data_IF_003404450749
#
_entry.id   IF_003404450749
#
_cell.length_a   1.000
_cell.length_b   1.000
_cell.length_c   1.000
_cell.angle_alpha   90.00
_cell.angle_beta   90.00
_cell.angle_gamma   90.00
#
_symmetry.space_group_name_H-M   'P 1'
#
loop_
_entity.id
_entity.type
_entity.pdbx_description
1 polymer ?
#
# COMPACT_ATOMS: atom_id res chain seq x y z
N UNK A 1 28.64 5.99 -25.07
CA UNK A 1 28.43 5.23 -24.05
C UNK A 1 26.73 5.07 -24.00
N UNK A 2 26.44 3.37 -24.09
CA UNK A 2 24.88 3.90 -23.78
C UNK A 2 24.57 4.07 -22.10
N UNK A 3 23.40 4.98 -21.46
CA UNK A 3 22.88 4.91 -20.22
C UNK A 3 22.52 3.53 -20.42
N UNK A 4 22.57 3.23 -18.74
CA UNK A 4 22.25 1.94 -18.45
C UNK A 4 20.68 2.04 -18.54
N UNK A 5 19.55 1.03 -18.91
CA UNK A 5 18.26 1.21 -18.69
C UNK A 5 17.62 1.26 -17.50
N UNK A 6 16.60 2.01 -17.48
CA UNK A 6 15.59 2.14 -16.33
C UNK A 6 15.67 1.11 -14.93
N UNK A 7 15.49 -0.40 -15.60
CA UNK A 7 15.63 -0.85 -14.88
C UNK A 7 16.48 -1.80 -14.10
N UNK A 8 17.83 -1.31 -14.95
CA UNK A 8 19.51 -1.82 -14.21
C UNK A 8 19.34 -1.56 -12.91
N UNK A 9 19.31 -0.21 -12.58
CA UNK A 9 19.05 0.27 -10.94
C UNK A 9 18.51 -0.56 -10.32
N UNK A 10 17.19 -1.18 -10.52
CA UNK A 10 16.70 -1.92 -9.72
C UNK A 10 16.95 -3.14 -9.33
N UNK A 11 17.55 -4.07 -10.32
CA UNK A 11 18.66 -4.83 -10.22
C UNK A 11 20.09 -4.39 -9.43
N UNK A 12 20.20 -3.57 -8.82
CA UNK A 12 21.51 -3.50 -7.83
C UNK A 12 21.29 -3.83 -6.60
N UNK A 13 20.12 -4.41 -6.24
CA UNK A 13 20.29 -5.67 -5.00
C UNK A 13 20.52 -6.64 -5.46
N UNK A 14 21.94 -7.15 -5.03
CA UNK A 14 21.93 -8.63 -5.72
C UNK A 14 21.70 -10.00 -5.11
N UNK A 15 21.09 -10.58 -5.68
CA UNK A 15 20.78 -12.04 -5.40
C UNK A 15 21.49 -12.24 -3.87
N UNK A 16 21.21 -12.41 -3.22
CA UNK A 16 21.38 -12.85 -1.49
C UNK A 16 21.52 -11.63 -0.73
N UNK A 17 21.81 -10.43 -0.81
CA UNK A 17 21.72 -9.06 -0.34
C UNK A 17 20.14 -8.78 -0.28
N UNK A 18 19.70 -8.31 1.07
CA UNK A 18 18.51 -7.43 0.83
C UNK A 18 17.86 -6.15 0.35
N UNK A 19 16.72 -6.11 0.08
CA UNK A 19 16.11 -4.96 -0.29
C UNK A 19 16.74 -3.74 -0.18
N UNK A 20 17.11 -2.87 -1.56
CA UNK A 20 17.66 -1.30 -0.70
C UNK A 20 16.27 -0.92 -0.72
N UNK A 21 16.50 -0.33 0.18
CA UNK A 21 15.63 0.64 1.31
C UNK A 21 16.33 2.33 0.88
N UNK A 22 15.79 2.93 -0.50
CA UNK A 22 15.69 4.48 -0.42
C UNK A 22 15.08 5.44 0.35
N UNK A 23 15.34 6.25 1.17
CA UNK A 23 14.87 7.16 2.00
C UNK A 23 13.59 7.75 0.94
N UNK A 24 12.23 7.70 1.73
CA UNK A 24 10.99 8.27 1.24
C UNK A 24 11.45 9.52 0.87
N UNK A 25 11.07 10.41 -0.31
CA UNK A 25 11.60 11.78 -0.23
C UNK A 25 9.95 12.53 0.05
N UNK A 26 9.86 13.30 0.31
CA UNK A 26 8.94 14.50 0.71
C UNK A 26 6.99 14.10 -0.67
N UNK A 27 6.16 14.14 0.37
CA UNK A 27 4.96 13.78 -0.28
C UNK A 27 4.96 14.84 -1.24
N UNK A 28 4.61 13.64 -2.92
CA UNK A 28 3.43 14.67 -3.81
C UNK A 28 2.60 15.57 -3.12
N UNK A 29 2.32 16.52 -3.72
CA UNK A 29 0.68 17.65 -3.54
C UNK A 29 -0.56 16.49 -2.71
N UNK A 30 -1.18 16.70 -1.99
CA UNK A 30 -1.76 16.11 -1.10
C UNK A 30 -3.28 15.86 -2.14
N UNK A 31 -3.77 14.72 -2.16
CA UNK A 31 -5.07 14.45 -3.05
C UNK A 31 -6.06 15.94 -2.36
N UNK A 32 -6.72 15.95 -2.97
CA UNK A 32 -8.15 16.68 -3.00
C UNK A 32 -9.26 15.83 -2.27
N UNK A 33 -10.06 16.32 -1.25
CA UNK A 33 -10.74 15.58 -0.40
C UNK A 33 -11.73 14.30 -1.27
N UNK A 34 -11.74 14.73 -2.28
CA UNK A 34 -12.50 13.93 -2.85
C UNK A 34 -11.96 12.55 -3.22
N UNK A 35 -11.10 12.95 -3.97
CA UNK A 35 -9.91 11.79 -4.43
C UNK A 35 -9.14 10.79 -3.37
N UNK A 36 -8.85 11.16 -2.56
CA UNK A 36 -8.88 10.88 -0.87
C UNK A 36 -9.81 9.70 -0.59
N UNK A 37 -11.56 9.94 -0.42
CA UNK A 37 -11.97 9.37 -0.84
C UNK A 37 -12.30 8.15 -1.55
N UNK A 38 -12.04 8.38 -2.50
CA UNK A 38 -12.02 7.44 -3.75
C UNK A 38 -10.67 6.38 -3.23
N UNK A 39 -9.58 7.14 -3.22
CA UNK A 39 -8.33 6.03 -2.73
C UNK A 39 -8.91 5.28 -1.67
N UNK A 40 -9.15 5.86 -0.39
CA UNK A 40 -10.02 5.09 0.69
C UNK A 40 -10.83 3.75 0.41
N UNK A 41 -11.70 3.95 -0.81
CA UNK A 41 -12.35 2.71 -1.20
C UNK A 41 -11.46 1.63 -2.01
N UNK A 42 -10.79 2.55 -2.98
CA UNK A 42 -9.73 1.51 -3.87
C UNK A 42 -8.76 0.76 -2.94
N UNK A 43 -8.15 1.23 -2.00
CA UNK A 43 -6.93 0.79 -0.86
C UNK A 43 -7.64 -0.45 0.22
N UNK A 44 -9.15 -0.32 0.48
CA UNK A 44 -9.80 -0.85 1.20
C UNK A 44 -10.56 -2.13 0.51
N UNK A 45 -10.49 -1.74 -0.66
CA UNK A 45 -10.98 -3.01 -1.89
C UNK A 45 -9.84 -4.25 -2.06
N UNK A 46 -8.76 -3.25 -2.38
CA UNK A 46 -7.68 -4.25 -2.97
C UNK A 46 -6.76 -4.78 -1.58
N UNK A 47 -7.27 -4.47 0.01
CA UNK A 47 -7.04 -4.94 0.91
C UNK A 47 -7.85 -6.18 1.62
N UNK A 48 -9.11 -5.79 1.50
CA UNK A 48 -9.81 -7.27 1.49
C UNK A 48 -9.65 -8.65 0.72
N UNK A 49 -9.30 -7.96 -0.86
CA UNK A 49 -8.59 -9.08 -1.85
C UNK A 49 -7.45 -10.16 -0.99
N UNK A 50 -6.84 -9.94 0.21
CA UNK A 50 -5.61 -10.34 0.56
C UNK A 50 -6.35 -11.84 0.87
N UNK A 51 -6.15 -12.76 0.62
CA UNK A 51 -5.57 -14.08 1.58
C UNK A 51 -3.89 -14.41 1.73
N UNK A 52 -3.28 -14.17 0.80
CA UNK A 52 -2.11 -14.81 0.90
C UNK A 52 -1.17 -13.49 1.80
N UNK A 53 0.09 -14.37 1.99
CA UNK A 53 0.87 -13.51 3.49
C UNK A 53 2.21 -13.07 2.72
N UNK A 54 2.90 -13.12 1.69
CA UNK A 54 3.54 -12.24 1.53
C UNK A 54 3.83 -11.31 0.10
N UNK A 55 3.66 -12.16 -1.34
CA UNK A 55 3.86 -11.97 -2.36
C UNK A 55 2.71 -11.74 -2.74
N UNK A 56 1.16 -11.90 -2.50
CA UNK A 56 0.07 -11.23 -3.13
C UNK A 56 -0.09 -9.65 -2.46
N UNK A 57 -0.44 -9.12 -3.57
CA UNK A 57 -0.62 -7.72 -3.59
C UNK A 57 -1.47 -7.80 -4.40
N UNK A 58 -2.39 -6.50 -4.53
CA UNK A 58 -3.68 -6.40 -4.76
C UNK A 58 -2.87 -4.84 -5.63
N UNK A 59 -3.69 -4.16 -6.86
CA UNK A 59 -3.96 -3.14 -7.25
C UNK A 59 -5.61 -2.71 -7.42
N UNK A 60 -6.06 -1.98 -7.40
CA UNK A 60 -7.39 -1.46 -7.53
C UNK A 60 -7.94 -0.09 -7.95
N UNK A 61 -8.56 0.02 -9.04
CA UNK A 61 -8.71 1.10 -9.77
C UNK A 61 -10.68 1.08 -9.78
N UNK A 62 -11.14 2.40 -10.05
CA UNK A 62 -12.28 2.75 -9.90
C UNK A 62 -12.75 3.31 -11.34
N UNK A 63 -13.70 3.41 -11.93
CA UNK A 63 -14.67 4.27 -12.56
C UNK A 63 -16.32 4.03 -12.25
N UNK A 64 -16.65 5.18 -12.13
CA UNK A 64 -18.37 5.04 -12.46
C UNK A 64 -18.57 5.43 -14.02
N UNK A 65 -19.15 4.23 -14.50
CA UNK A 65 -20.21 5.00 -15.70
C UNK A 65 -21.26 5.39 -15.36
N UNK A 66 -22.75 5.44 -16.11
CA UNK A 66 -23.90 6.03 -15.74
C UNK A 66 -24.75 4.77 -15.98
N UNK A 67 -24.26 3.91 -15.97
CA UNK A 67 -25.10 2.41 -15.88
C UNK A 67 -24.25 1.02 -14.70
N UNK A 68 -23.06 1.41 -14.45
CA UNK A 68 -22.28 0.55 -13.84
C UNK A 68 -21.41 1.35 -12.92
N UNK A 69 -20.29 0.97 -12.00
CA UNK A 69 -19.28 1.10 -11.21
C UNK A 69 -18.19 -0.19 -11.81
N UNK A 70 -17.06 0.33 -12.59
CA UNK A 70 -16.28 -0.66 -13.11
C UNK A 70 -15.18 -0.76 -12.10
N UNK A 71 -14.35 -1.83 -11.92
CA UNK A 71 -13.34 -2.02 -10.92
C UNK A 71 -12.10 -2.76 -11.32
N UNK A 72 -11.34 -2.12 -11.83
CA UNK A 72 -9.96 -2.79 -12.13
C UNK A 72 -9.43 -3.19 -11.04
N UNK A 73 -8.68 -4.63 -11.07
CA UNK A 73 -8.48 -5.30 -10.67
C UNK A 73 -6.64 -5.71 -11.24
N UNK A 74 -5.21 -5.60 -10.65
CA UNK A 74 -4.79 -6.58 -10.77
C UNK A 74 -4.07 -7.49 -9.63
N UNK A 75 -3.12 -8.20 -9.62
CA UNK A 75 -2.14 -8.91 -8.97
C UNK A 75 -0.84 -8.60 -9.57
N UNK A 76 0.42 -9.00 -8.84
CA UNK A 76 1.66 -9.53 -9.27
C UNK A 76 1.41 -10.42 -10.13
N UNK A 77 0.73 -11.84 -9.62
CA UNK A 77 0.41 -12.99 -10.38
C UNK A 77 -1.40 -12.57 -11.42
N UNK A 78 -1.84 -13.62 -12.00
CA UNK A 78 -3.25 -13.44 -12.22
C UNK A 78 -4.12 -13.56 -11.41
N UNK A 79 -5.11 -12.54 -11.80
CA UNK A 79 -5.78 -12.46 -10.24
C UNK A 79 -6.99 -13.74 -10.23
N UNK A 80 -7.04 -14.44 -9.04
CA UNK A 80 -7.58 -15.84 -8.83
C UNK A 80 -9.09 -15.70 -8.95
N UNK A 81 -9.94 -16.30 -9.80
CA UNK A 81 -11.09 -16.14 -9.81
C UNK A 81 -12.16 -15.69 -8.54
N UNK A 82 -11.38 -16.93 -7.54
CA UNK A 82 -12.27 -17.09 -6.23
C UNK A 82 -12.19 -15.02 -5.65
N UNK A 83 -11.21 -14.58 -6.11
CA UNK A 83 -10.73 -13.18 -4.90
C UNK A 83 -11.66 -12.13 -6.60
N UNK A 84 -11.78 -12.11 -7.39
CA UNK A 84 -12.83 -12.01 -8.19
C UNK A 84 -13.97 -11.90 -7.31
N UNK A 85 -14.27 -12.94 -7.38
CA UNK A 85 -15.99 -13.83 -7.11
C UNK A 85 -16.10 -12.87 -5.87
N UNK A 86 -15.47 -13.11 -5.01
CA UNK A 86 -15.73 -12.31 -3.53
C UNK A 86 -15.48 -10.94 -3.94
N UNK A 87 -14.98 -10.41 -4.58
CA UNK A 87 -15.28 -9.14 -4.89
C UNK A 87 -16.34 -8.56 -5.48
N UNK A 88 -16.67 -9.26 -6.02
CA UNK A 88 -18.30 -8.92 -6.56
C UNK A 88 -19.16 -9.42 -5.96
N UNK A 89 -19.33 -10.37 -4.62
CA UNK A 89 -20.32 -10.35 -3.49
C UNK A 89 -19.99 -9.04 -2.36
N UNK A 90 -18.93 -8.58 -2.50
CA UNK A 90 -18.49 -7.62 -1.49
C UNK A 90 -19.45 -6.50 -2.37
N UNK A 91 -19.45 -6.39 -3.40
CA UNK A 91 -19.80 -4.89 -4.07
C UNK A 91 -21.32 -4.72 -4.49
N UNK A 92 -21.73 -6.27 -4.40
CA UNK A 92 -23.42 -7.00 -4.62
C UNK A 92 -23.88 -6.35 -2.90
N UNK A 93 -22.80 -6.80 -1.82
CA UNK A 93 -23.41 -6.48 -0.86
C UNK A 93 -23.46 -5.37 -0.26
N UNK A 94 -22.55 -4.43 -0.78
CA UNK A 94 -22.62 -2.72 -0.46
C UNK A 94 -23.51 -2.04 -1.36
N UNK A 95 -23.56 -2.36 -2.29
CA UNK A 95 -25.22 -1.62 -3.40
C UNK A 95 -26.17 -1.89 -2.40
N UNK A 96 -26.41 -3.37 -1.98
CA UNK A 96 -28.02 -3.85 -1.35
C UNK A 96 -28.51 -2.49 0.15
N UNK A 97 -27.05 -2.62 0.83
CA UNK A 97 -27.10 -1.94 2.01
C UNK A 97 -26.64 -0.47 1.60
N UNK A 98 -26.36 0.26 0.45
CA UNK A 98 -26.47 1.71 -0.18
C UNK A 98 -27.93 1.98 -0.63
N UNK A 99 -28.87 1.01 -1.08
CA UNK A 99 -30.08 1.42 -1.24
C UNK A 99 -30.95 1.13 -0.38
N UNK A 100 -31.01 -0.12 0.53
CA UNK A 100 -31.73 -0.64 1.69
C UNK A 100 -31.64 1.32 2.55
N UNK A 101 -30.35 1.66 2.84
CA UNK A 101 -30.62 2.69 3.64
C UNK A 101 -30.68 4.11 3.15
N UNK A 102 -30.83 4.28 1.98
CA UNK A 102 -31.17 5.48 1.22
C UNK A 102 -32.56 5.31 1.23
N UNK A 103 -33.47 3.92 1.62
CA UNK A 103 -34.42 4.00 1.29
C UNK A 103 -35.43 4.11 2.80
N UNK A 104 -34.76 3.98 3.86
CA UNK A 104 -35.59 3.69 5.57
C UNK A 104 -35.11 4.44 5.97
N UNK A 105 -33.88 5.34 5.94
CA UNK A 105 -33.78 6.34 7.03
C UNK A 105 -34.67 7.95 6.59
N UNK A 106 -35.46 8.67 7.44
CA UNK A 106 -35.94 9.90 7.75
C UNK A 106 -34.40 10.56 7.75
N UNK A 107 -34.61 12.16 7.09
CA UNK A 107 -33.13 13.05 6.94
C UNK A 107 -33.02 13.40 8.39
N UNK A 108 -33.11 12.67 9.58
CA UNK A 108 -32.95 13.08 10.98
C UNK A 108 -31.80 12.46 11.95
N UNK A 109 -31.41 11.08 11.17
CA UNK A 109 -30.27 10.73 12.06
C UNK A 109 -28.63 11.06 11.78
N UNK A 110 -28.56 11.24 12.62
CA UNK A 110 -27.23 12.81 12.84
C UNK A 110 -26.02 11.77 12.82
N UNK A 111 -25.93 10.37 13.29
CA UNK A 111 -24.64 9.46 12.76
C UNK A 111 -25.06 8.71 11.85
N UNK A 112 -23.84 8.90 10.53
CA UNK A 112 -23.70 7.93 9.97
C UNK A 112 -23.42 6.66 10.30
N UNK A 113 -23.09 5.67 11.32
CA UNK A 113 -22.85 4.78 12.03
C UNK A 113 -24.48 3.91 12.48
N UNK A 114 -25.19 4.66 12.22
CA UNK A 114 -26.30 4.42 12.93
C UNK A 114 -27.68 4.00 11.72
N UNK A 115 -26.73 4.23 10.68
CA UNK A 115 -27.38 3.65 8.72
C UNK A 115 -27.33 2.61 8.45
N UNK A 116 -26.11 1.85 9.30
CA UNK A 116 -26.00 0.59 8.76
C UNK A 116 -26.29 -0.47 10.47
N UNK A 117 -27.26 -0.92 10.11
CA UNK A 117 -27.82 -2.15 10.98
C UNK A 117 -26.38 -3.20 10.83
N UNK A 118 -26.86 -3.44 12.79
CA UNK A 118 -25.20 -4.01 13.06
C UNK A 118 -25.29 -5.89 12.23
N UNK A 119 -26.14 -6.14 12.43
CA UNK A 119 -26.68 -7.08 11.39
C UNK A 119 -26.27 -6.83 9.93
N UNK A 120 -25.99 -6.03 9.11
CA UNK A 120 -25.55 -5.57 7.97
C UNK A 120 -24.55 -5.80 8.22
N UNK A 121 -23.24 -5.01 9.10
CA UNK A 121 -21.95 -5.14 9.37
C UNK A 121 -21.57 -6.26 9.79
N UNK A 122 -22.19 -7.04 10.72
CA UNK A 122 -21.95 -8.15 10.60
C UNK A 122 -21.32 -9.29 9.60
N UNK A 123 -22.96 -9.64 8.72
CA UNK A 123 -22.78 -10.12 7.76
C UNK A 123 -21.70 -10.26 6.49
N UNK A 124 -21.57 -8.72 6.45
CA UNK A 124 -20.69 -8.27 5.40
C UNK A 124 -19.36 -8.55 6.42
N UNK A 125 -18.94 -7.77 7.54
CA UNK A 125 -17.70 -8.27 7.84
C UNK A 125 -17.30 -10.20 8.49
N UNK A 126 -18.30 -10.85 8.37
CA UNK A 126 -18.06 -12.44 8.23
C UNK A 126 -17.54 -12.85 6.99
N UNK A 127 -17.92 -12.03 6.33
CA UNK A 127 -18.13 -12.28 4.54
C UNK A 127 -16.22 -11.66 4.27
N UNK A 128 -16.36 -10.81 4.89
CA UNK A 128 -15.01 -9.78 4.31
C UNK A 128 -13.90 -10.80 5.14
N UNK A 129 -13.51 -11.27 6.58
CA UNK A 129 -13.30 -12.06 7.24
C UNK A 129 -12.93 -13.66 6.44
N UNK A 130 -13.92 -14.20 6.30
CA UNK A 130 -13.70 -15.19 5.79
C UNK A 130 -12.66 -15.77 4.57
N UNK A 131 -12.69 -14.50 3.78
CA UNK A 131 -11.77 -14.51 2.56
C UNK A 131 -10.54 -14.33 2.89
N UNK A 132 -10.31 -12.99 3.76
CA UNK A 132 -9.16 -12.66 4.48
C UNK A 132 -8.34 -13.36 5.35
N UNK A 133 -9.05 -14.32 6.11
CA UNK A 133 -8.85 -15.06 7.10
C UNK A 133 -7.26 -15.64 6.92
N UNK A 134 -6.66 -16.70 6.10
CA UNK A 134 -5.28 -17.28 5.95
C UNK A 134 -4.72 -15.92 6.36
N UNK A 135 -4.56 -14.65 5.68
CA UNK A 135 -4.10 -13.42 5.95
C UNK A 135 -3.92 -13.14 7.28
N UNK A 136 -4.97 -12.90 8.18
CA UNK A 136 -5.39 -12.55 8.94
C UNK A 136 -4.21 -13.39 10.20
N UNK A 137 -4.52 -14.76 10.14
CA UNK A 137 -4.44 -15.58 10.72
C UNK A 137 -2.97 -16.20 11.05
N UNK A 138 -2.36 -15.52 9.78
CA UNK A 138 -0.78 -16.11 10.05
C UNK A 138 -0.54 -14.06 10.77
N UNK A 139 -1.16 -13.31 10.22
CA UNK A 139 -0.58 -12.29 10.97
C UNK A 139 -1.15 -12.32 12.91
N UNK A 140 -1.41 -12.89 12.86
CA UNK A 140 -1.80 -13.19 14.29
C UNK A 140 -0.97 -14.70 15.23
N UNK A 141 -0.78 -15.36 14.37
CA UNK A 141 0.28 -16.72 14.64
C UNK A 141 2.09 -15.97 14.87
N UNK A 142 2.02 -14.81 14.45
CA UNK A 142 3.33 -13.51 14.31
C UNK A 142 3.54 -13.54 15.91
N UNK A 143 3.05 -14.13 16.63
CA UNK A 143 2.47 -14.03 18.31
C UNK A 143 3.80 -15.03 18.83
N UNK A 144 4.94 -15.99 17.94
CA UNK A 144 5.63 -16.55 18.42
C UNK A 144 6.97 -16.25 19.26
N UNK A 145 7.75 -16.73 20.19
CA UNK A 145 8.56 -16.90 21.03
C UNK A 145 9.09 -15.31 21.76
N UNK A 146 9.07 -13.90 21.15
CA UNK A 146 9.31 -12.86 22.15
C UNK A 146 7.77 -11.93 22.38
N UNK A 147 6.81 -12.80 21.97
CA UNK A 147 5.94 -12.07 22.49
C UNK A 147 5.91 -12.34 24.25
N UNK A 148 5.82 -13.17 24.42
CA UNK A 148 5.65 -13.50 26.11
C UNK A 148 6.83 -12.73 26.90
N UNK A 149 7.95 -12.54 25.97
CA UNK A 149 8.77 -11.38 26.62
C UNK A 149 8.89 -10.45 26.47
N UNK A 150 8.18 -9.97 25.17
CA UNK A 150 7.57 -8.36 25.12
C UNK A 150 6.62 -8.06 26.17
N UNK A 151 5.53 -8.62 26.33
CA UNK A 151 4.83 -8.73 27.33
C UNK A 151 4.89 -8.56 28.62
N UNK A 152 5.75 -9.08 29.19
CA UNK A 152 7.03 -9.03 30.50
C UNK A 152 7.63 -8.10 30.47
N UNK A 153 8.69 -7.22 29.49
CA UNK A 153 9.22 -5.92 29.43
C UNK A 153 7.85 -5.29 29.31
N UNK A 154 7.09 -5.10 28.81
CA UNK A 154 5.76 -3.80 29.16
C UNK A 154 5.32 -3.92 30.29
N UNK A 155 4.74 -5.21 31.13
CA UNK A 155 4.22 -4.87 32.26
C UNK A 155 5.33 -4.37 33.65
N UNK A 156 6.68 -4.92 33.24
CA UNK A 156 7.69 -3.93 34.13
C UNK A 156 7.72 -2.43 33.93
N UNK A 157 7.42 -2.04 32.74
CA UNK A 157 7.50 -0.82 32.22
C UNK A 157 6.53 0.33 32.53
N UNK A 158 5.62 -0.18 33.40
CA UNK A 158 4.58 -0.19 33.43
C UNK A 158 4.03 -0.15 35.13
N UNK A 159 4.79 -0.86 35.59
CA UNK A 159 5.06 -1.40 36.77
C UNK A 159 4.21 0.06 38.26
N UNK A 160 4.40 1.49 38.07
CA UNK A 160 4.23 2.27 38.60
C UNK A 160 2.83 2.73 38.19
N UNK A 161 1.92 2.43 37.23
CA UNK A 161 1.09 3.49 36.06
C UNK A 161 -0.20 2.36 36.44
N UNK A 162 -0.50 2.53 37.82
CA UNK A 162 -1.82 1.26 37.81
C UNK A 162 -2.96 1.53 36.55
N UNK A 163 -3.22 2.71 36.25
CA UNK A 163 -4.45 2.30 35.06
C UNK A 163 -4.29 2.38 33.41
N UNK A 164 -2.65 2.29 33.40
CA UNK A 164 -2.19 1.91 31.85
C UNK A 164 -2.39 0.33 32.19
N UNK A 165 -1.61 -0.08 33.11
CA UNK A 165 -1.43 -1.64 33.49
C UNK A 165 -2.48 -2.30 33.42
N UNK A 166 -3.63 -2.00 34.12
CA UNK A 166 -4.88 -2.45 33.80
C UNK A 166 -5.17 -2.39 32.95
N UNK A 167 -5.32 -1.40 31.91
CA UNK A 167 -5.71 -1.37 30.09
C UNK A 167 -4.66 -1.67 29.74
N UNK A 168 -3.39 -2.36 29.46
CA UNK A 168 -2.43 -3.20 28.47
C UNK A 168 -3.11 -4.70 29.48
N UNK A 169 -3.68 -5.14 30.27
CA UNK A 169 -3.97 -6.37 31.17
C UNK A 169 -5.72 -6.69 29.92
N UNK A 170 -6.30 -5.42 30.14
CA UNK A 170 -7.61 -5.52 29.39
C UNK A 170 -7.26 -6.20 27.63
N UNK A 171 -6.41 -5.35 27.37
CA UNK A 171 -5.98 -5.42 25.91
C UNK A 171 -5.46 -6.90 25.58
N UNK A 172 -4.37 -8.02 26.58
CA UNK A 172 -3.74 -8.70 26.37
C UNK A 172 -4.69 -9.89 26.31
N UNK A 173 -5.62 -9.60 27.25
CA UNK A 173 -6.92 -10.70 27.61
C UNK A 173 -7.65 -10.59 26.30
N UNK A 174 -8.21 -9.46 25.52
CA UNK A 174 -9.16 -9.33 24.29
C UNK A 174 -8.16 -10.19 23.23
N UNK A 175 -7.07 -10.08 22.97
CA UNK A 175 -5.96 -10.48 22.15
C UNK A 175 -6.14 -11.79 22.18
N UNK A 176 -6.11 -12.40 23.59
CA UNK A 176 -5.76 -14.10 23.78
C UNK A 176 -7.02 -14.59 22.97
N UNK A 177 -8.35 -14.03 24.09
CA UNK A 177 -9.51 -14.77 23.14
C UNK A 177 -9.63 -14.38 21.64
N UNK A 178 -9.22 -13.77 20.84
CA UNK A 178 -8.87 -13.68 19.90
C UNK A 178 -8.49 -14.67 18.69
N UNK A 179 -7.37 -15.00 20.00
CA UNK A 179 -6.25 -15.91 19.29
C UNK A 179 -7.16 -17.63 19.17
N UNK A 180 -7.80 -17.26 20.40
CA UNK A 180 -8.29 -18.59 20.56
C UNK A 180 -9.84 -18.88 19.77
N UNK A 181 -10.47 -18.25 19.21
CA UNK A 181 -11.41 -18.28 18.17
C UNK A 181 -10.96 -18.11 16.61
N UNK A 182 -9.79 -17.64 16.71
CA UNK A 182 -8.76 -17.71 15.30
C UNK A 182 -8.48 -19.11 15.15
N UNK A 183 -7.51 -19.65 15.92
CA UNK A 183 -7.29 -20.80 16.55
C UNK A 183 -8.14 -21.92 15.92
N UNK A 184 -9.74 -21.97 16.77
CA UNK A 184 -10.46 -23.02 16.50
C UNK A 184 -11.01 -22.64 15.25
N UNK A 185 -11.67 -22.17 14.83
CA UNK A 185 -11.67 -21.67 13.52
C UNK A 185 -10.87 -21.80 12.22
N UNK A 186 -9.17 -22.00 12.51
CA UNK A 186 -8.42 -22.49 11.63
C UNK A 186 -8.57 -24.27 11.39
N UNK A 187 -8.80 -24.75 12.68
CA UNK A 187 -9.06 -25.94 12.74
C UNK A 187 -9.92 -26.44 12.46
N UNK A 188 -11.38 -26.14 12.67
CA UNK A 188 -12.99 -26.28 12.41
C UNK A 188 -13.50 -26.04 11.10
N UNK A 189 -12.73 -24.77 10.64
CA UNK A 189 -13.90 -24.13 9.59
C UNK A 189 -15.20 -23.74 10.13
N UNK A 190 -15.49 -24.18 11.41
CA UNK A 190 -17.07 -23.76 11.84
C UNK A 190 -17.43 -22.40 11.32
N UNK A 191 -18.34 -21.97 10.62
CA UNK A 191 -18.72 -20.62 10.52
C UNK A 191 -19.29 -20.00 11.64
N UNK A 192 -20.21 -20.53 13.25
CA UNK A 192 -20.34 -20.20 14.09
C UNK A 192 -19.10 -19.07 14.59
N UNK A 193 -17.95 -19.88 14.87
CA UNK A 193 -16.31 -19.91 15.14
C UNK A 193 -16.38 -18.25 14.63
N UNK A 194 -16.11 -18.32 12.87
CA UNK A 194 -16.13 -17.28 12.77
C UNK A 194 -16.85 -15.95 12.64
N UNK A 195 -18.00 -16.16 12.92
CA UNK A 195 -19.06 -15.36 13.37
C UNK A 195 -18.37 -14.68 14.40
N UNK A 196 -18.51 -15.13 15.32
CA UNK A 196 -17.72 -14.84 17.21
C UNK A 196 -16.96 -14.48 16.96
N UNK A 197 -15.65 -14.59 16.19
CA UNK A 197 -14.23 -14.18 16.15
C UNK A 197 -14.45 -12.67 15.34
N UNK A 198 -15.33 -12.60 14.74
CA UNK A 198 -15.67 -11.06 13.76
C UNK A 198 -16.38 -10.44 15.30
N UNK A 199 -16.94 -10.69 15.80
CA UNK A 199 -17.78 -9.97 16.92
C UNK A 199 -16.95 -9.67 18.12
N UNK A 200 -15.87 -10.58 18.30
CA UNK A 200 -14.82 -9.81 19.23
C UNK A 200 -13.89 -8.84 18.22
N UNK A 201 -13.64 -8.97 17.32
CA UNK A 201 -12.69 -8.47 16.42
C UNK A 201 -13.32 -7.31 16.40
N UNK A 202 -13.98 -6.76 16.05
CA UNK A 202 -15.23 -5.31 16.44
C UNK A 202 -15.27 -4.92 17.85
N UNK A 203 -15.41 -5.76 18.99
CA UNK A 203 -15.67 -5.70 20.16
C UNK A 203 -13.73 -4.67 20.50
N UNK A 204 -12.89 -5.60 20.09
CA UNK A 204 -11.52 -5.27 20.41
C UNK A 204 -11.10 -3.63 19.69
N UNK A 205 -11.85 -3.13 18.29
CA UNK A 205 -11.94 -2.17 17.57
C UNK A 205 -12.63 -1.19 18.60
N UNK A 206 -13.64 -1.79 18.86
CA UNK A 206 -14.58 -0.69 20.00
C UNK A 206 -13.46 -0.01 21.29
N UNK A 207 -12.65 -0.85 21.74
CA UNK A 207 -11.95 -1.24 23.25
C UNK A 207 -10.68 0.33 22.17
N UNK A 208 -9.95 -0.26 21.87
CA UNK A 208 -8.72 0.52 20.96
C UNK A 208 -8.97 1.68 20.73
N UNK A 209 -10.01 2.28 19.79
CA UNK A 209 -10.51 3.57 19.26
C UNK A 209 -11.69 4.04 19.56
N UNK A 210 -12.56 3.50 20.33
CA UNK A 210 -13.30 4.36 20.73
C UNK A 210 -14.28 4.52 21.94
N UNK A 211 -13.54 3.42 23.00
CA UNK A 211 -13.79 3.43 23.75
C UNK A 211 -13.47 5.27 25.24
N UNK A 212 -14.17 5.19 26.13
CA UNK A 212 -13.65 5.91 27.06
C UNK A 212 -12.64 6.24 27.27
N UNK A 213 -11.62 5.10 27.22
CA UNK A 213 -9.95 4.48 27.72
C UNK A 213 -9.26 5.09 26.57
N UNK A 214 -9.85 5.68 25.44
CA UNK A 214 -8.79 6.04 24.50
C UNK A 214 -7.74 6.55 24.28
N UNK A 215 -7.63 7.73 25.16
CA UNK A 215 -6.84 8.59 25.80
C UNK A 215 -5.66 7.54 26.89
N UNK A 216 -6.08 7.05 27.20
CA UNK A 216 -5.11 6.30 27.80
C UNK A 216 -4.62 5.13 26.98
N UNK A 217 -5.04 4.03 26.32
CA UNK A 217 -4.48 3.46 25.28
C UNK A 217 -3.51 4.38 24.41
N UNK A 218 -3.74 5.74 23.86
CA UNK A 218 -2.93 5.91 22.99
C UNK A 218 -1.62 6.83 23.59
N UNK A 219 -1.81 7.61 24.75
CA UNK A 219 -0.73 7.39 25.97
C UNK A 219 -0.10 6.36 26.02
N UNK A 220 -0.41 5.39 26.40
CA UNK A 220 0.20 4.04 26.16
C UNK A 220 1.00 3.43 25.41
N UNK A 221 0.15 3.79 24.44
CA UNK A 221 0.77 2.53 22.91
C UNK A 221 2.04 3.82 22.62
N UNK A 222 2.02 5.16 22.45
CA UNK A 222 3.25 6.50 22.57
C UNK A 222 4.02 6.01 23.00
N UNK A 223 3.69 5.63 24.57
CA UNK A 223 5.25 5.44 25.29
C UNK A 223 6.09 4.03 25.20
N UNK A 224 5.31 3.11 24.76
CA UNK A 224 5.50 1.36 24.61
C UNK A 224 6.22 1.81 23.47
N UNK A 225 5.85 2.57 22.30
CA UNK A 225 6.69 2.64 20.68
C UNK A 225 6.13 3.69 20.36
N UNK A 226 6.96 5.00 20.84
CA UNK A 226 7.37 6.05 20.75
C UNK A 226 7.97 6.80 19.54
N UNK A 227 8.14 5.79 18.09
CA UNK A 227 8.58 6.04 17.03
C UNK A 227 7.92 5.85 15.70
N UNK A 228 6.22 5.08 16.31
CA UNK A 228 4.89 5.02 15.49
C UNK A 228 3.98 5.83 15.71
N UNK A 229 4.21 7.16 16.31
CA UNK A 229 2.95 7.90 16.80
C UNK A 229 2.32 9.01 15.38
N UNK A 230 3.81 9.40 14.55
CA UNK A 230 3.73 10.46 13.31
C UNK A 230 3.27 9.59 12.18
N UNK A 231 3.38 8.58 12.02
CA UNK A 231 2.63 7.93 10.52
C UNK A 231 0.82 8.16 10.85
N UNK A 232 0.40 8.47 9.86
CA UNK A 232 -0.96 8.00 9.28
C UNK A 232 -1.51 6.85 9.55
N UNK A 233 -2.53 6.41 10.41
CA UNK A 233 -2.98 5.00 10.73
C UNK A 233 -2.59 3.61 9.89
N UNK A 234 -3.22 4.28 8.66
CA UNK A 234 -2.64 3.40 7.28
C UNK A 234 -1.32 3.17 6.75
N UNK A 235 -0.63 3.55 7.37
CA UNK A 235 0.67 4.05 7.16
C UNK A 235 1.43 3.35 8.65
N UNK A 236 0.94 3.11 9.73
CA UNK A 236 1.52 1.99 10.65
C UNK A 236 1.16 0.45 10.35
N UNK A 237 0.07 0.46 9.74
CA UNK A 237 -0.53 -0.77 9.32
C UNK A 237 0.03 -1.20 8.30
N UNK A 238 0.58 -0.46 6.87
CA UNK A 238 1.77 -0.90 5.45
C UNK A 238 3.12 -1.10 6.46
N UNK A 239 3.65 -0.51 7.16
CA UNK A 239 4.46 -0.66 7.41
C UNK A 239 5.25 -2.19 8.07
N UNK A 240 4.93 -3.10 7.14
CA UNK A 240 4.24 -4.73 7.03
C UNK A 240 5.98 -5.67 7.42
N UNK A 241 7.24 -5.13 7.60
CA UNK A 241 8.49 -5.67 7.02
C UNK A 241 9.99 -5.37 7.97
N UNK A 242 10.14 -4.24 8.74
CA UNK A 242 10.80 -4.32 9.69
C UNK A 242 10.83 -4.35 10.85
N UNK A 243 9.88 -5.09 11.25
CA UNK A 243 9.23 -5.77 12.14
C UNK A 243 9.70 -7.84 12.54
N UNK A 244 10.22 -8.24 11.37
CA UNK A 244 10.44 -9.42 11.13
C UNK A 244 11.91 -9.74 10.80
N UNK A 245 12.37 -10.58 11.09
CA UNK A 245 13.54 -11.54 10.69
C UNK A 245 13.24 -12.33 9.68
N UNK A 246 14.54 -12.57 8.85
CA UNK A 246 14.44 -13.62 7.76
C UNK A 246 14.00 -14.73 7.77
N UNK A 247 13.54 -15.27 8.95
CA UNK A 247 13.30 -16.57 9.40
C UNK A 247 11.55 -16.55 9.42
N UNK A 248 10.79 -15.20 9.51
CA UNK A 248 9.56 -14.83 9.65
C UNK A 248 9.29 -14.84 11.44
N UNK A 249 10.30 -14.54 12.25
CA UNK A 249 10.38 -14.60 13.97
C UNK A 249 9.94 -12.78 14.00
N UNK A 250 9.58 -12.34 15.32
CA UNK A 250 9.41 -10.95 15.42
C UNK A 250 10.65 -10.20 15.88
N UNK A 251 11.37 -9.08 15.19
CA UNK A 251 12.95 -8.64 15.47
C UNK A 251 12.42 -8.28 17.34
N UNK A 252 13.83 -8.31 17.86
CA UNK A 252 14.06 -7.34 19.12
C UNK A 252 13.60 -5.99 18.83
N UNK A 253 12.67 -5.43 19.34
CA UNK A 253 12.21 -4.28 19.46
C UNK A 253 10.38 -4.41 18.67
N UNK A 254 9.66 -5.77 18.89
CA UNK A 254 8.53 -5.37 18.16
C UNK A 254 7.80 -4.44 18.99
N UNK A 255 6.73 -4.07 17.69
CA UNK A 255 5.86 -3.18 18.66
C UNK A 255 4.82 -3.36 18.22
N UNK A 256 4.06 -2.89 19.82
CA UNK A 256 2.83 -3.65 20.40
C UNK A 256 1.95 -2.80 19.46
N UNK A 257 1.77 -1.52 19.47
CA UNK A 257 1.17 -0.78 18.17
C UNK A 257 0.89 -1.34 17.07
N UNK A 258 1.72 -1.46 16.66
CA UNK A 258 1.69 -1.96 14.98
C UNK A 258 0.86 -3.22 15.11
N UNK A 259 1.45 -4.41 16.07
CA UNK A 259 0.59 -5.69 15.98
C UNK A 259 -1.32 -5.83 16.48
N UNK A 260 -1.35 -4.77 17.32
CA UNK A 260 -3.04 -4.27 17.63
C UNK A 260 -3.48 -3.59 16.43
N UNK A 261 -2.95 -2.62 15.54
CA UNK A 261 -4.09 -2.42 14.24
C UNK A 261 -4.33 -3.50 13.27
N UNK A 262 -2.47 -4.35 13.17
CA UNK A 262 -2.75 -5.24 12.32
C UNK A 262 -3.65 -6.49 12.56
N UNK A 263 -4.09 -6.46 13.35
CA UNK A 263 -5.58 -7.58 14.22
C UNK A 263 -6.84 -6.85 13.56
N UNK A 264 -6.92 -5.47 14.21
CA UNK A 264 -8.57 -4.76 13.67
C UNK A 264 -8.13 -4.56 12.43
N UNK A 265 -7.05 -4.68 11.14
CA UNK A 265 -6.95 -3.57 10.40
C UNK A 265 -8.09 -3.87 9.08
N UNK A 266 -8.85 -5.29 9.64
CA UNK A 266 -9.88 -5.97 8.68
C UNK A 266 -10.94 -5.15 8.85
N UNK A 267 -11.21 -5.00 10.49
CA UNK A 267 -12.62 -4.61 11.18
C UNK A 267 -12.72 -2.96 10.65
N UNK A 268 -11.51 -2.26 10.66
CA UNK A 268 -11.14 -0.67 10.26
C UNK A 268 -11.30 -0.56 8.89
N UNK A 269 -10.93 -1.55 7.75
CA UNK A 269 -11.51 -1.53 6.50
C UNK A 269 -13.16 -1.65 6.30
N UNK A 270 -13.34 -3.00 7.03
CA UNK A 270 -14.90 -2.95 6.93
C UNK A 270 -16.02 -1.75 7.16
N UNK A 271 -15.61 -0.90 8.25
CA UNK A 271 -16.53 -0.08 9.20
C UNK A 271 -16.11 1.02 7.93
N UNK A 272 -15.33 1.40 7.34
CA UNK A 272 -14.60 2.37 6.74
C UNK A 272 -15.61 2.69 5.42
N UNK A 273 -15.65 1.16 4.49
CA UNK A 273 -16.16 0.92 3.49
C UNK A 273 -17.94 0.81 3.60
N UNK A 274 -18.46 0.58 4.56
CA UNK A 274 -19.68 0.42 5.16
C UNK A 274 -19.90 2.38 5.08
N UNK A 275 -19.20 3.16 5.90
CA UNK A 275 -19.64 4.37 6.30
C UNK A 275 -19.26 4.99 4.65
N UNK A 276 -18.49 4.82 3.77
CA UNK A 276 -18.24 5.56 2.17
C UNK A 276 -19.37 4.50 1.65
N UNK A 277 -20.16 3.55 2.04
CA UNK A 277 -21.34 3.09 1.18
C UNK A 277 -22.60 3.84 1.41
N UNK A 278 -22.53 4.32 2.87
CA UNK A 278 -23.95 5.14 3.13
C UNK A 278 -23.51 6.51 3.55
N UNK A 279 -22.64 7.09 2.89
CA UNK A 279 -22.26 8.36 2.90
C UNK A 279 -23.53 8.89 2.00
N UNK A 280 -23.84 10.03 1.99
CA UNK A 280 -24.78 10.96 0.69
C UNK A 280 -23.95 11.51 -0.09
N UNK A 281 -22.13 11.71 0.33
CA UNK A 281 -21.39 11.94 -1.12
C UNK A 281 -21.39 11.12 -1.89
N UNK A 282 -21.39 9.59 -1.19
CA UNK A 282 -20.62 8.51 -2.07
C UNK A 282 -21.38 7.37 -2.43
N UNK A 283 -22.73 7.64 -1.68
CA UNK A 283 -23.45 6.83 -2.33
C UNK A 283 -24.13 6.17 -3.57
N UNK A 284 -23.67 7.00 -4.15
CA UNK A 284 -24.34 7.28 -5.41
C UNK A 284 -22.93 6.08 -6.29
N UNK A 285 -21.90 5.56 -5.83
CA UNK A 285 -21.00 5.16 -6.67
C UNK A 285 -21.18 3.37 -5.85
N UNK A 286 -21.89 3.25 -5.36
CA UNK A 286 -22.08 1.87 -4.62
C UNK A 286 -23.65 1.83 -5.03
N UNK A 287 -24.68 2.75 -5.65
CA UNK A 287 -26.34 2.12 -6.02
C UNK A 287 -25.97 1.25 -7.47
N UNK A 288 -25.13 1.61 -8.29
CA UNK A 288 -24.56 1.13 -9.82
C UNK A 288 -24.24 -0.41 -9.60
N UNK A 289 -24.82 -1.42 -10.18
CA UNK A 289 -24.13 -2.82 -10.09
C UNK A 289 -22.72 -2.58 -10.60
N UNK A 290 -22.00 -3.05 -10.34
CA UNK A 290 -20.73 -3.71 -10.05
C UNK A 290 -20.02 -4.60 -11.46
N UNK A 291 -19.06 -4.20 -11.90
CA UNK A 291 -18.83 -5.18 -12.60
C UNK A 291 -16.67 -5.39 -12.56
N UNK A 292 -16.44 -6.45 -12.21
CA UNK A 292 -15.12 -6.77 -11.54
C UNK A 292 -14.24 -6.75 -13.27
N UNK A 293 -13.21 -6.00 -13.64
CA UNK A 293 -12.15 -6.31 -14.62
C UNK A 293 -10.80 -6.37 -14.13
N UNK A 294 -10.52 -8.20 -14.66
CA UNK A 294 -8.97 -8.53 -14.01
C UNK A 294 -8.26 -7.45 -14.93
N UNK A 295 -7.15 -6.62 -15.10
CA UNK A 295 -6.14 -6.32 -15.49
C UNK A 295 -5.44 -7.12 -16.32
N UNK A 296 -4.91 -7.44 -17.93
CA UNK A 296 -4.42 -8.03 -18.07
C UNK A 296 -2.95 -8.21 -17.47
N UNK A 297 -2.31 -9.63 -17.19
CA UNK A 297 -0.94 -10.10 -16.78
C UNK A 297 0.10 -9.74 -18.30
N UNK A 298 0.40 -8.68 -17.64
CA UNK A 298 1.75 -7.60 -18.44
C UNK A 298 3.43 -8.46 -18.05
N UNK A 299 4.13 -8.80 -19.19
CA UNK A 299 5.90 -9.21 -19.14
C UNK A 299 6.15 -8.94 -19.81
N UNK A 300 7.46 -8.09 -19.50
CA UNK A 300 8.31 -7.36 -20.01
C UNK A 300 9.85 -8.52 -19.47
N UNK A 301 10.92 -8.33 -21.31
CA UNK A 301 12.08 -8.64 -21.19
C UNK A 301 12.68 -7.29 -21.02
N UNK A 302 13.80 -7.73 -19.82
CA UNK A 302 14.49 -7.06 -19.06
C UNK A 302 15.72 -7.54 -19.47
N UNK A 303 16.82 -6.24 -20.23
CA UNK A 303 18.52 -6.29 -20.46
C UNK A 303 18.96 -5.87 -19.05
N UNK A 304 19.41 -7.17 -17.94
CA UNK A 304 19.87 -6.59 -16.34
C UNK A 304 21.72 -6.81 -17.19
N UNK A 305 22.55 -5.36 -16.31
CA UNK A 305 23.79 -5.24 -16.98
C UNK A 305 24.44 -5.62 -15.59
N UNK A 306 24.94 -6.40 -15.10
CA UNK A 306 25.83 -6.78 -13.90
C UNK A 306 27.29 -6.83 -13.61
N UNK A 307 27.69 -6.04 -12.70
CA UNK A 307 28.95 -5.58 -12.24
C UNK A 307 29.98 -6.85 -11.76
N UNK A 308 31.28 -7.08 -12.29
CA UNK A 308 31.86 -7.71 -10.96
C UNK A 308 32.11 -7.02 -10.24
N UNK A 309 32.30 -6.24 -9.50
CA UNK A 309 32.40 -4.83 -9.07
C UNK A 309 31.95 -5.22 -7.38
N UNK A 310 32.77 -5.72 -6.24
CA UNK A 310 32.08 -6.03 -4.84
C UNK A 310 31.68 -4.65 -4.04
N UNK A 311 32.57 -3.39 -4.81
CA UNK A 311 31.94 -2.24 -4.85
C UNK A 311 30.37 -1.36 -4.92
N UNK A 312 29.60 -1.30 -4.15
CA UNK A 312 28.37 -0.63 -4.95
C UNK A 312 29.01 0.73 -5.25
N UNK A 313 28.57 0.43 -6.64
CA UNK A 313 28.77 1.69 -7.69
C UNK A 313 27.37 1.61 -8.22
N UNK A 314 27.21 3.03 -8.34
CA UNK A 314 25.42 2.83 -9.68
C UNK A 314 25.73 2.73 -10.69
N UNK A 315 24.53 2.19 -11.08
CA UNK A 315 25.35 2.01 -13.03
C UNK A 315 25.37 3.14 -13.28
N UNK A 316 26.21 3.39 -14.67
CA UNK A 316 26.13 4.86 -15.43
C UNK A 316 27.19 5.65 -14.51
N UNK A 317 27.87 5.22 -13.83
CA UNK A 317 29.26 5.74 -13.28
C UNK A 317 30.15 4.85 -13.29
N UNK A 318 29.67 3.46 -13.64
CA UNK A 318 31.16 2.57 -13.91
C UNK A 318 31.63 2.36 -16.16
N UNK A 319 32.51 2.47 -16.09
CA UNK A 319 33.07 2.52 -17.61
C UNK A 319 32.54 1.37 -18.63
N UNK A 320 32.48 0.55 -17.78
CA UNK A 320 32.41 -1.07 -18.80
C UNK A 320 31.40 -2.46 -17.94
N UNK A 321 30.16 -2.22 -18.49
CA UNK A 321 29.57 -3.78 -18.21
C UNK A 321 29.95 -4.69 -18.97
N UNK A 322 30.49 -6.07 -18.50
CA UNK A 322 30.38 -7.26 -18.95
C UNK A 322 29.70 -8.20 -19.23
N UNK A 323 28.42 -8.12 -18.30
CA UNK A 323 27.47 -8.92 -18.42
C UNK A 323 26.17 -8.58 -18.18
N UNK A 324 25.41 -9.42 -20.17
CA UNK A 324 23.89 -8.75 -19.81
C UNK A 324 22.79 -9.87 -19.88
N UNK A 325 22.15 -10.40 -18.96
CA UNK A 325 21.32 -11.09 -18.86
C UNK A 325 19.72 -10.72 -19.02
N UNK A 326 19.07 -11.13 -19.96
CA UNK A 326 18.04 -10.95 -20.36
C UNK A 326 16.79 -11.59 -19.31
N UNK A 327 15.64 -11.46 -18.86
CA UNK A 327 14.99 -11.92 -17.76
C UNK A 327 13.64 -11.32 -18.31
N UNK A 328 12.53 -12.46 -17.99
CA UNK A 328 11.25 -12.43 -18.47
C UNK A 328 10.41 -11.65 -17.09
N UNK A 329 9.93 -10.33 -16.96
CA UNK A 329 9.55 -9.85 -15.32
C UNK A 329 8.40 -9.35 -15.90
N UNK A 330 7.51 -9.65 -14.50
CA UNK A 330 6.02 -9.89 -14.70
C UNK A 330 6.36 -8.14 -14.06
N UNK A 331 4.82 -7.42 -14.43
CA UNK A 331 5.08 -5.97 -14.33
C UNK A 331 4.08 -6.50 -12.77
N UNK A 332 4.29 -4.78 -11.79
CA UNK A 332 3.77 -5.32 -10.40
C UNK A 332 2.25 -4.75 -10.61
N UNK A 333 1.19 -5.53 -10.05
CA UNK A 333 -0.17 -4.52 -9.73
C UNK A 333 -0.63 -3.61 -9.94
N UNK A 334 0.39 -2.54 -9.54
CA UNK A 334 -0.09 -1.19 -9.63
C UNK A 334 0.45 -0.62 -10.83
N UNK A 335 1.26 -0.95 -11.34
CA UNK A 335 1.93 -0.74 -13.05
C UNK A 335 1.44 -1.59 -14.03
N UNK A 336 0.11 -2.92 -14.10
CA UNK A 336 -0.79 -3.40 -14.72
C UNK A 336 -2.12 -2.47 -14.68
N UNK A 337 -2.71 -1.96 -13.59
CA UNK A 337 -3.69 -1.46 -13.41
C UNK A 337 -3.19 0.07 -14.16
N UNK A 338 -2.34 0.81 -13.69
CA UNK A 338 -1.87 2.26 -14.52
C UNK A 338 -1.69 1.94 -15.88
N UNK A 339 -1.19 1.13 -16.29
CA UNK A 339 -1.10 0.89 -17.94
C UNK A 339 -2.74 0.84 -18.44
N UNK A 340 -3.28 -0.20 -18.08
CA UNK A 340 -4.75 -1.08 -18.75
C UNK A 340 -5.90 0.77 -18.35
N UNK A 341 -5.72 1.93 -16.92
CA UNK A 341 -5.97 3.35 -17.16
C UNK A 341 -6.01 4.00 -17.78
N UNK A 342 -4.61 3.78 -18.34
CA UNK A 342 -4.12 4.65 -19.63
C UNK A 342 -4.48 4.53 -21.19
N UNK A 343 -5.01 2.84 -21.05
CA UNK A 343 -5.62 2.31 -22.36
C UNK A 343 -6.91 2.45 -22.58
N UNK A 344 -7.36 2.39 -21.32
CA UNK A 344 -8.75 3.13 -21.16
C UNK A 344 -9.00 4.13 -21.39
N UNK A 345 -8.11 5.43 -21.04
CA UNK A 345 -8.68 6.80 -21.40
C UNK A 345 -7.90 7.57 -22.92
N UNK A 346 -7.01 6.52 -23.14
CA UNK A 346 -6.85 7.09 -24.48
C UNK A 346 -7.47 6.24 -25.81
N UNK A 347 -7.64 4.87 -25.65
CA UNK A 347 -7.67 4.30 -26.58
C UNK A 347 -9.55 3.58 -26.57
N UNK A 348 -10.11 3.66 -25.43
CA UNK A 348 -11.42 3.78 -25.19
C UNK A 348 -12.20 4.78 -24.72
N UNK A 349 -11.38 6.45 -24.66
CA UNK A 349 -11.97 7.10 -24.26
C UNK A 349 -13.05 7.59 -22.63
N UNK A 350 -12.56 6.42 -21.94
CA UNK A 350 -12.69 6.14 -20.55
C UNK A 350 -12.05 6.71 -19.45
N UNK A 351 -12.87 7.51 -18.81
CA UNK A 351 -12.76 8.19 -17.80
C UNK A 351 -12.11 8.00 -16.61
N UNK A 352 -11.19 6.67 -16.28
CA UNK A 352 -11.67 6.76 -14.90
C UNK A 352 -11.18 7.67 -13.40
N UNK A 353 -11.15 7.49 -11.97
CA UNK A 353 -11.28 8.83 -11.46
C UNK A 353 -9.71 9.04 -10.88
N UNK A 354 -8.38 8.24 -11.74
CA UNK A 354 -7.44 8.74 -11.96
C UNK A 354 -6.45 8.12 -10.49
N UNK A 355 -7.27 6.91 -9.64
CA UNK A 355 -7.32 6.83 -8.17
C UNK A 355 -6.49 4.99 -8.47
N UNK A 356 -5.20 5.04 -8.33
CA UNK A 356 -5.06 3.45 -7.78
C UNK A 356 -5.25 3.39 -6.46
N UNK A 357 -5.69 2.06 -5.66
CA UNK A 357 -5.79 1.65 -4.18
C UNK A 357 -4.60 0.62 -4.25
N UNK A 358 -3.90 0.68 -3.28
CA UNK A 358 -3.04 -0.45 -2.90
C UNK A 358 -3.00 -1.60 -1.45
N UNK A 359 -3.25 -2.70 -2.31
CA UNK A 359 -3.26 -3.72 -0.84
C UNK A 359 -1.74 -3.30 0.18
N UNK A 360 -0.80 -3.01 -0.34
CA UNK A 360 0.44 -2.68 0.05
C UNK A 360 1.21 -1.50 -0.53
N UNK A 361 1.77 -1.13 0.79
CA UNK A 361 2.29 -0.05 0.10
C UNK A 361 3.09 -0.48 -1.26
N UNK A 362 3.60 0.84 -2.06
CA UNK A 362 3.97 0.81 -3.43
C UNK A 362 5.59 0.76 -3.60
N UNK A 363 6.17 0.10 -4.40
CA UNK A 363 7.11 0.21 -4.15
C UNK A 363 8.28 1.44 -4.71
N UNK A 364 9.11 1.77 -4.59
CA UNK A 364 10.01 2.88 -4.80
C UNK A 364 9.72 2.97 -6.17
N UNK A 365 10.14 2.23 -7.08
CA UNK A 365 10.18 1.92 -8.69
C UNK A 365 8.90 2.40 -9.46
N UNK A 366 7.93 1.72 -9.01
CA UNK A 366 6.67 1.80 -9.05
C UNK A 366 5.82 3.54 -9.03
N UNK A 367 5.94 3.82 -7.78
CA UNK A 367 5.39 5.04 -7.43
C UNK A 367 6.85 6.21 -7.68
N UNK A 368 7.53 6.46 -8.33
CA UNK A 368 8.73 7.03 -9.01
C UNK A 368 7.89 7.09 -10.24
N UNK A 369 7.97 6.40 -10.90
CA UNK A 369 7.07 5.94 -12.21
C UNK A 369 5.49 7.30 -12.39
N UNK A 370 4.78 6.24 -11.57
CA UNK A 370 3.28 6.33 -11.60
C UNK A 370 3.00 8.56 -10.84
N UNK A 371 4.00 8.36 -9.51
CA UNK A 371 4.15 9.96 -8.77
C UNK A 371 4.76 10.57 -9.07
N UNK A 372 5.45 10.95 -9.66
CA UNK A 372 6.50 11.92 -9.82
C UNK A 372 6.97 11.86 -11.50
N UNK A 373 7.48 10.65 -12.01
CA UNK A 373 7.56 10.85 -13.54
C UNK A 373 6.92 11.58 -14.06
N UNK A 374 5.42 10.39 -14.37
CA UNK A 374 4.10 10.64 -15.15
C UNK A 374 3.50 11.94 -14.78
N UNK A 375 3.14 12.55 -13.74
CA UNK A 375 2.64 13.97 -13.60
C UNK A 375 3.93 15.03 -14.12
N UNK A 376 5.12 14.96 -13.86
CA UNK A 376 6.06 15.82 -14.75
C UNK A 376 6.03 15.85 -16.15
N UNK A 377 5.92 14.51 -16.81
CA UNK A 377 5.22 14.49 -18.35
C UNK A 377 4.08 15.21 -18.75
N UNK A 378 3.21 14.87 -17.82
CA UNK A 378 1.77 15.96 -17.81
C UNK A 378 2.01 17.13 -17.93
N UNK A 379 2.75 18.03 -16.97
CA UNK A 379 2.67 19.44 -16.59
C UNK A 379 3.43 19.93 -17.73
N UNK A 380 4.54 19.21 -18.42
CA UNK A 380 4.95 19.89 -19.75
C UNK A 380 4.40 19.79 -20.85
N UNK A 381 2.75 19.20 -21.36
CA UNK A 381 2.06 18.75 -22.14
C UNK A 381 0.73 19.16 -21.96
N UNK A 382 0.05 20.58 -22.64
CA UNK A 382 -1.19 20.83 -21.84
C UNK A 382 -2.22 20.17 -22.26
N UNK A 383 -1.96 19.73 -23.53
CA UNK A 383 -3.21 19.06 -24.55
C UNK A 383 -3.45 17.55 -24.64
N UNK A 384 -2.81 16.36 -23.29
CA UNK A 384 -3.47 15.58 -23.70
C UNK A 384 -4.43 14.56 -22.98
N UNK A 385 -5.46 15.32 -22.41
CA UNK A 385 -6.74 14.48 -22.57
C UNK A 385 -6.29 13.48 -20.91
N UNK A 386 -4.93 13.03 -20.47
CA UNK A 386 -4.56 12.34 -18.90
C UNK A 386 -4.83 13.17 -18.06
N UNK A 387 -4.91 12.35 -16.99
CA UNK A 387 -4.43 13.55 -14.98
C UNK A 387 -3.55 12.52 -14.48
N UNK A 388 -2.93 13.43 -13.32
CA UNK A 388 -2.36 12.84 -12.66
C UNK A 388 -3.09 11.52 -11.73
N UNK A 389 -2.33 10.59 -11.49
CA UNK A 389 -3.38 9.87 -10.77
C UNK A 389 -2.56 9.52 -9.44
N UNK A 390 -3.51 9.50 -8.21
CA UNK A 390 -3.56 9.34 -6.65
C UNK A 390 -3.47 8.13 -6.60
N UNK A 391 -2.46 7.81 -5.93
CA UNK A 391 -1.69 6.75 -5.32
C UNK A 391 -1.18 6.80 -3.65
N UNK A 392 -1.51 5.48 -3.51
CA UNK A 392 -0.54 5.58 -1.59
C UNK A 392 0.59 5.65 -1.72
N UNK A 393 1.23 6.06 -0.17
CA UNK A 393 2.75 6.26 -0.10
C UNK A 393 3.73 5.14 -0.40
N UNK A 394 4.76 5.36 -0.69
CA UNK A 394 5.83 4.10 -0.73
C UNK A 394 6.69 3.54 0.77
N UNK A 395 6.48 2.12 0.19
CA UNK A 395 7.95 1.80 1.50
C UNK A 395 9.20 1.58 1.17
N UNK A 396 9.57 2.64 0.08
CA UNK A 396 10.90 3.28 0.09
C UNK A 396 12.05 1.80 -0.55
N UNK A 397 11.42 0.73 -0.74
CA UNK A 397 12.20 -0.39 -1.10
C UNK A 397 12.23 -0.86 -2.79
N UNK A 398 13.35 -1.12 -3.43
CA UNK A 398 13.68 -1.23 -4.67
C UNK A 398 13.93 -2.71 -5.25
N UNK A 399 12.83 -3.22 -5.72
CA UNK A 399 12.73 -4.76 -5.77
C UNK A 399 13.77 -4.99 -6.88
N UNK A 400 14.98 -6.14 -7.16
CA UNK A 400 15.20 -6.42 -8.71
C UNK A 400 14.71 -7.01 -9.41
N UNK A 401 13.19 -7.73 -9.23
CA UNK A 401 12.29 -8.42 -10.03
C UNK A 401 11.08 -7.24 -10.60
N UNK A 402 11.59 -5.97 -10.94
CA UNK A 402 10.87 -4.62 -11.66
C UNK A 402 11.16 -4.26 -13.00
N UNK A 403 10.23 -3.91 -13.55
CA UNK A 403 10.32 -3.52 -14.91
C UNK A 403 9.13 -2.98 -14.77
N UNK A 404 9.40 -1.39 -15.87
CA UNK A 404 8.70 -0.32 -16.53
C UNK A 404 7.59 -1.00 -17.00
N UNK A 405 6.13 -0.44 -17.62
CA UNK A 405 5.42 -0.67 -18.40
C UNK A 405 5.90 0.22 -19.65
N UNK A 406 5.01 -0.62 -20.54
CA UNK A 406 5.27 -0.58 -22.18
C UNK A 406 4.24 0.79 -22.48
N UNK A 407 4.27 2.27 -22.71
CA UNK A 407 3.80 3.19 -22.98
C UNK A 407 3.51 3.34 -24.30
N UNK A 408 4.25 2.33 -25.23
CA UNK A 408 4.34 2.95 -26.46
C UNK A 408 2.61 2.81 -27.40
N UNK A 409 1.79 2.31 -27.16
CA UNK A 409 0.81 2.34 -27.46
C UNK A 409 0.11 3.60 -26.99
N UNK A 410 0.42 4.69 -26.81
CA UNK A 410 0.50 6.22 -26.58
C UNK A 410 0.25 7.32 -28.02
N UNK A 411 1.37 6.60 -28.64
CA UNK A 411 1.82 7.78 -29.32
C UNK A 411 0.58 8.02 -30.62
N UNK A 412 -0.57 7.26 -31.01
CA UNK A 412 -1.53 7.29 -32.06
C UNK A 412 -2.42 8.57 -31.33
N UNK A 413 -2.26 9.04 -30.24
CA UNK A 413 -3.34 9.08 -29.43
C UNK A 413 -2.83 10.37 -28.48
N UNK A 414 -1.30 10.94 -27.93
CA UNK A 414 -1.08 11.43 -27.35
C UNK A 414 0.08 12.38 -28.79
N UNK A 415 0.28 14.06 -28.62
CA UNK A 415 1.50 14.31 -29.16
C UNK A 415 3.07 14.15 -29.16
N UNK A 416 3.05 13.16 -28.54
CA UNK A 416 4.53 13.22 -27.81
C UNK A 416 4.78 11.54 -27.44
N UNK A 417 5.98 11.13 -27.06
CA UNK A 417 6.25 9.70 -26.83
C UNK A 417 6.23 9.74 -25.42
N UNK A 418 4.97 9.69 -24.51
CA UNK A 418 4.41 9.44 -23.48
C UNK A 418 5.45 7.88 -22.81
N UNK A 419 6.06 7.16 -23.93
CA UNK A 419 7.47 5.87 -22.90
C UNK A 419 8.04 6.24 -22.68
N UNK A 420 9.22 7.03 -23.94
CA UNK A 420 10.69 7.52 -23.69
C UNK A 420 10.43 8.72 -22.28
N UNK A 421 9.18 9.78 -22.55
CA UNK A 421 9.21 11.06 -21.78
C UNK A 421 9.25 10.10 -20.23
N UNK A 422 8.27 9.08 -19.62
CA UNK A 422 8.01 8.77 -18.85
C UNK A 422 9.34 8.09 -17.93
N UNK A 423 9.89 6.98 -19.02
CA UNK A 423 11.15 6.75 -18.58
C UNK A 423 12.17 7.10 -18.15
N UNK A 424 12.32 8.57 -19.32
CA UNK A 424 13.48 8.86 -18.99
C UNK A 424 13.48 9.43 -17.57
N UNK A 425 12.63 10.69 -17.46
CA UNK A 425 12.16 11.21 -16.20
C UNK A 425 11.94 10.31 -14.69
N UNK A 426 11.66 8.93 -14.98
CA UNK A 426 11.28 8.16 -13.68
C UNK A 426 13.36 7.63 -13.15
N UNK A 427 13.65 7.52 -14.43
CA UNK A 427 15.02 7.00 -14.43
C UNK A 427 16.04 8.11 -13.70
N UNK A 428 15.81 9.20 -13.95
CA UNK A 428 16.49 10.64 -13.62
C UNK A 428 16.07 10.83 -12.16
N UNK A 429 14.77 10.27 -11.73
CA UNK A 429 14.70 10.00 -10.46
C UNK A 429 15.56 9.26 -9.21
N UNK A 430 14.98 8.31 -9.97
CA UNK A 430 16.04 6.97 -8.85
C UNK A 430 16.93 6.84 -9.05
N UNK A 431 17.66 7.39 -9.93
CA UNK A 431 18.89 7.47 -10.03
C UNK A 431 19.61 8.76 -9.07
N UNK A 432 19.13 9.73 -8.94
CA UNK A 432 19.01 10.95 -8.04
C UNK A 432 19.03 10.15 -6.67
N UNK A 433 17.67 10.00 -6.22
CA UNK A 433 17.72 8.91 -5.11
C UNK A 433 18.73 7.68 -4.54
N UNK A 434 19.03 7.54 -5.14
CA UNK A 434 20.18 6.37 -5.20
C UNK A 434 21.23 7.27 -5.16
N UNK A 435 21.96 8.04 -5.53
CA UNK A 435 23.46 8.98 -5.66
C UNK A 435 23.54 9.21 -3.94
N UNK A 436 22.04 9.92 -3.67
CA UNK A 436 22.28 10.31 -2.41
C UNK A 436 21.87 9.32 -1.16
N UNK A 437 21.24 8.00 -1.72
CA UNK A 437 21.74 6.99 -0.36
C UNK A 437 22.96 6.53 -0.41
N UNK A 438 23.73 6.51 -1.56
CA UNK A 438 24.89 6.08 -1.72
C UNK A 438 26.00 6.89 -0.39
N UNK A 439 25.72 7.52 -0.81
CA UNK A 439 26.28 9.12 -0.19
C UNK A 439 26.47 8.79 1.29
N UNK A 440 24.79 9.28 1.45
CA UNK A 440 24.76 9.08 2.98
C UNK A 440 25.26 7.65 3.73
N UNK A 441 25.11 6.78 3.30
CA UNK A 441 25.63 5.31 3.55
C UNK A 441 27.15 5.23 3.82
N UNK A 442 28.02 6.09 2.78
CA UNK A 442 29.47 6.28 2.73
C UNK A 442 29.68 7.43 3.78
N UNK A 443 29.18 8.37 4.08
CA UNK A 443 29.19 9.70 5.34
C UNK A 443 29.46 8.73 6.56
N UNK A 444 28.09 8.14 6.34
CA UNK A 444 27.79 7.52 7.89
C UNK A 444 29.05 6.46 8.62
N UNK A 445 29.45 5.41 7.55
CA UNK A 445 30.80 4.64 7.46
C UNK A 445 32.01 5.29 8.04
N UNK A 446 32.20 6.85 7.57
CA UNK A 446 33.19 7.58 7.76
C UNK A 446 32.98 8.97 8.68
N UNK A 447 31.92 8.57 10.09
CA UNK A 447 31.72 9.05 11.35
C UNK A 447 31.44 10.64 11.41
N UNK A 448 30.80 10.74 9.95
CA UNK A 448 30.34 12.03 9.34
C UNK A 448 29.12 12.80 10.26
N UNK A 449 28.60 13.90 10.66
CA UNK A 449 27.56 14.35 11.57
C UNK A 449 26.52 14.63 10.12
N UNK A 450 24.77 14.75 11.09
CA UNK A 450 24.03 15.04 9.91
C UNK A 450 23.81 16.34 9.38
N UNK A 451 24.18 17.50 10.08
CA UNK A 451 24.06 18.82 9.38
C UNK A 451 25.29 18.90 8.08
N UNK A 452 26.63 18.20 8.12
CA UNK A 452 27.08 17.87 7.19
C UNK A 452 26.63 17.14 5.87
N UNK A 453 26.50 16.23 6.45
CA UNK A 453 25.43 15.49 5.27
C UNK A 453 24.18 16.05 4.53
N UNK A 454 23.54 17.03 5.28
CA UNK A 454 22.50 17.59 4.76
C UNK A 454 22.95 18.93 3.56
N UNK A 455 24.44 19.32 3.71
CA UNK A 455 25.04 20.55 3.18
C UNK A 455 25.42 19.11 1.61
N UNK A 456 26.04 18.45 1.69
CA UNK A 456 26.64 18.10 0.98
C UNK A 456 25.73 17.77 -0.28
N UNK A 457 24.47 16.83 0.48
CA UNK A 457 23.05 16.49 -0.54
C UNK A 457 22.44 17.53 -1.31
N UNK A 458 22.50 18.69 -0.48
CA UNK A 458 21.86 20.38 -1.13
C UNK A 458 22.55 20.59 -2.44
N UNK A 459 24.13 20.77 -2.53
CA UNK A 459 25.01 20.81 -3.53
C UNK A 459 24.92 19.76 -4.73
N UNK A 460 24.64 18.09 -4.19
CA UNK A 460 24.24 17.31 -4.93
C UNK A 460 23.06 17.29 -5.76
N UNK A 461 21.65 17.91 -5.55
CA UNK A 461 20.68 18.16 -5.95
C UNK A 461 20.84 18.93 -6.90
N UNK A 462 21.72 20.41 -6.36
CA UNK A 462 21.54 21.66 -7.33
C UNK A 462 22.81 21.12 -8.63
N UNK A 463 23.67 20.51 -7.99
CA UNK A 463 24.59 20.03 -9.46
C UNK A 463 23.76 19.46 -10.45
N UNK A 464 22.44 18.16 -10.04
CA UNK A 464 22.06 17.46 -10.99
C UNK A 464 20.82 18.06 -11.38
N UNK A 465 20.01 19.20 -10.79
CA UNK A 465 19.17 20.21 -11.73
C UNK A 465 19.72 20.92 -12.47
N UNK A 466 20.76 21.03 -12.61
CA UNK A 466 21.71 22.00 -13.58
C UNK A 466 21.64 21.10 -14.90
N UNK A 467 21.91 19.74 -15.01
CA UNK A 467 21.87 19.24 -16.41
C UNK A 467 20.76 18.73 -16.88
N UNK A 468 19.47 18.99 -16.81
CA UNK A 468 18.85 18.48 -17.15
C UNK A 468 17.80 19.75 -18.00
N UNK A 469 18.30 21.22 -17.39
CA UNK A 469 17.82 22.10 -18.22
C UNK A 469 18.57 22.53 -19.23
N UNK A 470 19.32 21.96 -19.66
CA UNK A 470 20.34 21.74 -20.95
C UNK A 470 19.64 21.04 -21.81
N UNK A 471 19.15 19.90 -21.68
CA UNK A 471 18.84 18.53 -22.24
C UNK A 471 17.25 18.71 -22.77
N UNK A 472 16.54 19.80 -22.08
CA UNK A 472 14.81 19.91 -22.22
C UNK A 472 14.70 21.34 -23.17
N UNK A 473 16.20 21.18 -23.80
CA UNK A 473 16.20 22.68 -24.79
C UNK A 473 16.25 22.19 -26.14
N UNK A 474 15.29 21.23 -26.45
CA UNK A 474 15.37 20.78 -27.75
C UNK A 474 13.93 20.67 -28.45
#
# INVERSE_FOLDING_TARGET
MTAPFLESYCYLSKPGHGTITILREIPVADPGPHERQILEIANTLAFLCVQGPQSEVYAVALRLTGESLKIYIAENNEVPEKTKDHLENLLSKLSQISVTTSQSVPRISPDLEDAVTLSQEHEFGVMALKHSFPSFFRSLTKRDHTWDTRIAQIREQLVDENEMAETFERIVRSLDIIYKFAERYHDTKDEQTLSDLYEFLSLFDELIRRSLAKQIIATMLKKLDPGDNDAPLLAVELKNEADINPDNTLQDGFSITRFIYRIIATVIHIRRLLLLAVSPRLVQIFRHPAVVQCCPLRKQTVTVYSDKSSDFEVPGLVSSFENTTNLNVTLHAELNVFQTLLEAALIRGEHPYWVIGVSKLTCISCYTLIRKAFPAVLGQHIDHGLAPITLQDCHGKLYSSWAAPDLSFAEPYVQFDLNSEVRMRAEHFIRTSLLEYVQRSRFFEKGGGYEELNTKLNELRERYRGVYKSRSGL
#
